data_IF_550738016787
#
_entry.id   IF_550738016787
#
_cell.length_a   1.000
_cell.length_b   1.000
_cell.length_c   1.000
_cell.angle_alpha   90.00
_cell.angle_beta   90.00
_cell.angle_gamma   90.00
#
_symmetry.space_group_name_H-M   'P 1'
#
loop_
_entity.id
_entity.type
_entity.pdbx_description
1 polymer ?
#
# COMPACT_ATOMS: atom_id res chain seq x y z
N UNK A 1 -9.65 8.45 48.54
CA UNK A 1 -9.28 7.51 47.92
C UNK A 1 -10.25 7.97 46.78
N UNK A 2 -9.30 8.63 45.71
CA UNK A 2 -10.30 9.09 44.64
C UNK A 2 -10.29 7.85 43.32
N UNK A 3 -12.02 7.75 43.13
CA UNK A 3 -12.14 6.90 42.39
C UNK A 3 -11.94 7.10 40.77
N UNK A 4 -10.94 6.58 40.14
CA UNK A 4 -11.25 7.04 38.63
C UNK A 4 -12.36 6.09 38.08
N UNK A 5 -13.37 6.66 37.39
CA UNK A 5 -14.30 6.59 36.32
C UNK A 5 -13.82 6.71 35.11
N UNK A 6 -13.09 5.97 34.89
CA UNK A 6 -12.97 6.07 33.35
C UNK A 6 -13.86 5.87 32.70
N UNK A 7 -14.17 6.86 31.83
CA UNK A 7 -15.56 6.71 30.68
C UNK A 7 -14.97 6.01 29.86
N UNK A 8 -14.58 4.66 29.79
CA UNK A 8 -13.69 3.87 28.81
C UNK A 8 -14.39 3.88 27.76
N UNK A 9 -14.25 4.35 26.52
CA UNK A 9 -14.47 4.41 25.61
C UNK A 9 -13.44 3.17 24.76
N UNK A 10 -13.91 1.89 24.44
CA UNK A 10 -12.84 1.22 23.65
C UNK A 10 -13.23 1.43 21.95
N UNK A 11 -11.41 1.24 21.73
CA UNK A 11 -11.58 1.50 20.22
C UNK A 11 -11.84 0.41 19.89
N UNK A 12 -13.19 0.79 18.33
CA UNK A 12 -13.70 -0.76 18.18
C UNK A 12 -13.18 -0.39 15.99
N UNK A 13 -12.45 0.44 15.90
CA UNK A 13 -12.36 1.03 14.20
C UNK A 13 -11.43 0.00 14.19
N UNK A 14 -11.10 -0.82 12.90
CA UNK A 14 -10.10 -1.42 12.06
C UNK A 14 -9.00 -0.17 11.34
N UNK A 15 -8.34 -1.27 11.47
CA UNK A 15 -7.32 0.27 10.64
C UNK A 15 -7.51 -0.48 9.35
N UNK A 16 -7.54 0.60 8.41
CA UNK A 16 -7.77 0.15 6.98
C UNK A 16 -5.80 0.74 6.09
N UNK A 17 -6.01 0.12 4.97
CA UNK A 17 -4.74 0.28 4.25
C UNK A 17 -4.99 1.24 3.65
N UNK A 18 -4.38 2.76 3.74
CA UNK A 18 -4.14 4.00 2.89
C UNK A 18 -3.41 3.83 1.56
N UNK A 19 -2.34 3.46 1.25
CA UNK A 19 -1.69 3.50 0.46
C UNK A 19 -0.70 2.37 0.84
N UNK A 20 -0.11 1.59 -0.70
CA UNK A 20 1.00 0.99 -0.86
C UNK A 20 2.41 1.86 -1.51
N UNK A 21 3.86 1.91 -1.04
CA UNK A 21 4.24 2.53 -2.85
C UNK A 21 5.70 2.05 -2.44
N UNK A 22 6.96 2.33 -3.50
CA UNK A 22 8.46 1.71 -2.99
C UNK A 22 8.66 2.86 -2.83
N UNK A 23 9.82 2.10 -1.78
CA UNK A 23 10.95 2.78 -1.07
C UNK A 23 12.36 2.67 -1.87
N UNK A 24 12.78 1.46 -2.19
CA UNK A 24 13.32 1.10 -3.54
C UNK A 24 12.95 0.28 -4.07
N UNK A 25 13.88 -0.53 -5.02
CA UNK A 25 14.15 -1.51 -5.49
C UNK A 25 13.23 -3.18 -5.50
N UNK A 26 13.31 -3.15 -4.07
CA UNK A 26 13.11 -4.70 -3.34
C UNK A 26 12.46 -4.35 -1.77
N UNK A 27 11.86 -2.94 -1.67
CA UNK A 27 11.32 -2.61 -0.52
C UNK A 27 9.90 -1.42 -1.15
N UNK A 28 8.61 -2.26 -0.57
CA UNK A 28 7.64 -1.43 0.18
C UNK A 28 7.10 -0.78 0.52
N UNK A 29 6.69 0.28 1.01
CA UNK A 29 6.03 0.61 2.32
C UNK A 29 4.38 0.92 2.29
N UNK A 30 3.69 0.01 3.61
CA UNK A 30 2.04 0.57 3.35
C UNK A 30 1.72 1.49 4.65
N UNK A 31 1.08 1.82 3.92
CA UNK A 31 0.60 2.95 4.73
C UNK A 31 -1.13 2.74 5.57
N UNK A 32 -1.03 2.72 6.99
CA UNK A 32 -2.07 2.49 7.68
C UNK A 32 -2.91 3.46 8.44
N UNK A 33 -4.09 3.72 8.55
CA UNK A 33 -5.35 4.56 8.75
C UNK A 33 -4.58 4.86 10.18
N UNK A 34 -4.07 4.33 10.58
CA UNK A 34 -3.86 4.42 12.34
C UNK A 34 -2.68 3.27 12.88
N UNK A 35 -2.21 3.38 14.08
CA UNK A 35 -1.07 2.81 14.57
C UNK A 35 -1.44 0.92 14.55
N UNK A 36 -0.99 0.25 13.91
CA UNK A 36 -0.72 -1.36 13.88
C UNK A 36 0.12 -1.97 15.12
N UNK A 37 -0.49 -3.01 15.56
CA UNK A 37 0.39 -3.89 16.10
C UNK A 37 1.65 -4.67 16.34
N UNK A 38 2.42 -4.26 16.90
CA UNK A 38 3.86 -5.33 16.37
C UNK A 38 4.17 -5.79 16.02
N UNK A 39 3.38 -7.07 16.63
CA UNK A 39 3.64 -8.92 16.89
C UNK A 39 2.74 -8.92 15.40
N UNK A 40 1.57 -8.37 15.04
CA UNK A 40 0.84 -8.93 13.96
C UNK A 40 1.44 -8.20 12.88
N UNK A 41 1.56 -6.89 12.64
CA UNK A 41 2.52 -6.42 11.58
C UNK A 41 3.91 -6.65 11.39
N UNK A 42 4.47 -7.41 12.01
CA UNK A 42 6.18 -7.70 11.37
C UNK A 42 5.79 -9.42 11.38
N UNK A 43 4.70 -9.87 10.74
CA UNK A 43 5.07 -11.56 10.71
C UNK A 43 4.74 -11.03 8.45
N UNK A 44 5.64 -11.65 7.94
CA UNK A 44 5.91 -11.75 6.92
C UNK A 44 4.63 -12.52 6.14
N UNK A 45 4.05 -13.08 6.62
CA UNK A 45 2.88 -14.14 6.27
C UNK A 45 1.09 -13.69 6.35
N UNK A 46 1.70 -11.99 6.85
CA UNK A 46 0.33 -11.22 6.98
C UNK A 46 -0.15 -10.19 5.60
N UNK A 47 0.95 -10.86 4.66
CA UNK A 47 1.03 -9.92 3.40
C UNK A 47 0.87 -10.62 2.02
N UNK A 48 0.23 -10.68 1.31
CA UNK A 48 0.33 -11.40 0.20
C UNK A 48 0.51 -10.21 -0.88
N UNK A 49 1.66 -10.34 -1.88
CA UNK A 49 1.65 -9.50 -3.26
C UNK A 49 2.34 -10.23 -4.30
N UNK A 50 0.85 -9.50 -5.39
CA UNK A 50 0.91 -10.50 -6.86
C UNK A 50 1.42 -9.38 -7.34
N UNK A 51 1.88 -9.80 -8.85
CA UNK A 51 1.83 -9.00 -10.11
C UNK A 51 0.73 -8.84 -10.90
N UNK A 52 0.52 -7.85 -12.11
CA UNK A 52 -0.62 -8.11 -13.23
C UNK A 52 -0.67 -9.45 -13.37
N UNK A 53 0.07 -10.10 -13.72
CA UNK A 53 -0.20 -11.96 -14.21
C UNK A 53 -0.73 -12.76 -13.24
N UNK A 54 -0.70 -12.52 -11.80
CA UNK A 54 -1.32 -13.09 -11.09
C UNK A 54 -0.23 -13.73 -10.23
N UNK A 55 0.99 -13.42 -10.62
CA UNK A 55 2.11 -14.34 -10.28
C UNK A 55 2.19 -13.68 -8.86
N UNK A 56 3.15 -14.66 -7.59
CA UNK A 56 3.25 -14.28 -6.52
C UNK A 56 4.69 -13.68 -6.08
N UNK A 57 4.66 -12.80 -5.38
CA UNK A 57 6.07 -12.25 -4.98
C UNK A 57 6.51 -12.39 -3.84
N UNK A 58 7.35 -12.55 -3.28
CA UNK A 58 8.00 -13.35 -2.01
C UNK A 58 8.18 -12.16 -0.93
N UNK A 59 7.13 -12.15 0.11
CA UNK A 59 8.00 -11.24 1.11
C UNK A 59 8.54 -12.36 1.79
N UNK A 60 10.36 -11.28 2.04
CA UNK A 60 10.94 -12.11 2.77
C UNK A 60 11.50 -11.36 4.14
N UNK A 61 10.69 -10.54 4.72
CA UNK A 61 10.88 -9.40 5.85
C UNK A 61 9.54 -8.50 5.68
N UNK A 62 8.79 -8.47 7.11
CA UNK A 62 8.12 -7.06 7.45
C UNK A 62 8.19 -6.59 8.80
N UNK A 63 8.75 -5.28 8.72
CA UNK A 63 9.01 -4.55 9.54
C UNK A 63 8.51 -3.18 10.01
N UNK A 64 7.37 -2.91 10.98
CA UNK A 64 6.96 -2.04 11.40
C UNK A 64 8.38 -0.48 11.73
N UNK A 65 7.66 0.63 10.99
CA UNK A 65 8.34 1.76 11.33
C UNK A 65 8.13 2.11 12.73
N UNK A 66 9.25 3.22 13.08
CA UNK A 66 8.87 4.44 14.34
C UNK A 66 7.86 4.86 14.01
N UNK A 67 7.17 5.58 12.94
CA UNK A 67 5.80 5.76 12.94
C UNK A 67 4.97 4.82 12.73
N UNK A 68 4.38 4.01 13.46
CA UNK A 68 3.15 2.93 13.70
C UNK A 68 2.50 2.43 13.28
N UNK A 69 2.35 3.61 12.36
CA UNK A 69 0.93 3.45 11.20
C UNK A 69 1.63 2.73 9.90
N UNK A 70 3.18 2.89 9.97
CA UNK A 70 3.99 1.79 8.39
C UNK A 70 4.90 0.78 8.85
N UNK A 71 4.70 0.16 7.86
CA UNK A 71 5.32 -0.99 7.19
C UNK A 71 6.11 -0.95 6.29
N UNK A 72 7.33 -2.05 6.49
CA UNK A 72 7.98 -2.25 5.33
C UNK A 72 8.08 -3.69 5.39
N UNK A 73 8.27 -3.79 3.64
CA UNK A 73 8.31 -5.28 2.93
C UNK A 73 8.95 -5.35 2.08
N UNK A 74 9.99 -6.15 2.68
CA UNK A 74 11.59 -6.62 1.72
C UNK A 74 10.88 -7.90 0.92
N UNK A 75 11.47 -7.93 -0.03
CA UNK A 75 10.94 -9.53 -0.95
C UNK A 75 12.18 -9.74 -1.37
N UNK A 76 11.81 -11.36 -2.24
CA UNK A 76 12.97 -11.72 -2.69
C UNK A 76 13.05 -11.15 -4.23
N UNK A 77 14.14 -10.62 -4.84
CA UNK A 77 14.37 -10.29 -5.97
C UNK A 77 13.82 -8.76 -6.18
N UNK A 78 13.73 -8.27 -7.32
CA UNK A 78 13.33 -6.78 -7.42
C UNK A 78 12.01 -6.60 -7.64
N UNK A 79 10.97 -5.40 -7.46
CA UNK A 79 9.89 -5.14 -8.10
C UNK A 79 10.50 -5.00 -9.50
N UNK A 80 9.66 -5.06 -10.81
CA UNK A 80 9.92 -4.68 -12.24
C UNK A 80 8.88 -3.65 -12.78
N UNK A 81 8.76 -3.40 -13.81
CA UNK A 81 7.99 -2.71 -14.60
C UNK A 81 6.31 -3.33 -14.69
N UNK A 82 5.69 -3.50 -13.80
CA UNK A 82 4.17 -3.98 -13.26
C UNK A 82 3.71 -3.56 -12.45
N UNK A 83 2.33 -3.35 -12.25
CA UNK A 83 1.41 -3.16 -11.60
C UNK A 83 1.28 -4.37 -10.27
N UNK A 84 1.30 -4.04 -9.10
CA UNK A 84 1.47 -4.94 -8.24
C UNK A 84 0.11 -5.23 -7.17
N UNK A 85 -0.61 -5.92 -6.84
CA UNK A 85 -1.64 -5.88 -6.08
C UNK A 85 -1.03 -6.51 -4.47
N UNK A 86 -1.30 -5.72 -3.53
CA UNK A 86 -0.76 -5.99 -2.19
C UNK A 86 -2.36 -6.09 -1.49
N UNK A 87 -2.27 -7.65 -0.86
CA UNK A 87 -3.39 -7.88 0.28
C UNK A 87 -2.82 -8.26 1.56
N UNK A 88 -3.56 -7.45 2.78
CA UNK A 88 -2.96 -7.50 4.25
C UNK A 88 -4.09 -8.52 5.04
N UNK A 89 -3.74 -9.28 5.86
CA UNK A 89 -4.49 -10.49 6.45
C UNK A 89 -4.04 -9.98 8.11
N UNK A 90 -4.87 -10.47 9.19
CA UNK A 90 -4.59 -10.28 10.51
C UNK A 90 -3.75 -9.06 11.05
N UNK A 91 -3.54 -8.23 10.25
CA UNK A 91 -2.62 -7.07 10.71
C UNK A 91 -3.89 -6.56 12.03
N UNK A 92 -3.29 -5.88 13.19
CA UNK A 92 -4.16 -5.27 14.10
C UNK A 92 -3.96 -3.95 14.26
N UNK A 93 -4.55 -3.54 15.16
CA UNK A 93 -4.26 -2.43 16.02
C UNK A 93 -4.17 -2.49 17.43
N UNK A 94 -3.78 -1.71 18.28
CA UNK A 94 -3.39 -1.91 19.82
C UNK A 94 -4.30 -2.24 20.52
N UNK A 95 -5.56 -2.09 19.99
CA UNK A 95 -6.59 -2.39 20.76
C UNK A 95 -7.44 -3.95 19.95
N UNK A 96 -7.11 -4.61 19.70
CA UNK A 96 -6.93 -5.88 18.84
C UNK A 96 -8.26 -6.38 17.19
N UNK A 97 -8.49 -4.97 16.88
CA UNK A 97 -9.17 -4.80 15.75
C UNK A 97 -8.25 -5.09 14.24
N UNK A 98 -8.97 -6.38 13.37
CA UNK A 98 -8.00 -6.49 12.58
C UNK A 98 -8.47 -5.74 11.34
N UNK A 99 -7.03 -5.53 10.33
CA UNK A 99 -7.54 -5.21 8.72
C UNK A 99 -9.10 -6.30 8.09
N UNK A 100 -9.77 -6.06 7.75
CA UNK A 100 -10.47 -6.17 6.94
C UNK A 100 -11.16 -6.16 5.55
N UNK A 101 -11.08 -7.28 4.64
CA UNK A 101 -12.09 -6.29 3.58
C UNK A 101 -13.10 -5.40 3.25
N UNK A 102 -13.13 -4.11 2.50
CA UNK A 102 -12.71 -4.48 1.10
C UNK A 102 -11.21 -3.05 1.61
N UNK A 103 -10.94 -2.71 2.71
CA UNK A 103 -10.21 -2.17 3.04
C UNK A 103 -8.77 -2.64 3.42
N UNK A 104 -8.63 -3.72 2.94
CA UNK A 104 -7.03 -5.00 3.29
C UNK A 104 -6.60 -4.68 1.96
N UNK A 105 -6.87 -4.04 1.08
CA UNK A 105 -5.49 -4.09 -0.46
C UNK A 105 -5.66 -3.05 -1.04
N UNK A 106 -4.45 -2.88 -1.39
CA UNK A 106 -3.71 -1.59 -1.93
C UNK A 106 -2.95 -1.74 -3.24
N UNK A 107 -2.94 -1.15 -4.36
CA UNK A 107 -2.24 -1.23 -5.42
C UNK A 107 -0.90 -0.42 -5.33
N UNK A 108 0.04 -0.78 -6.17
CA UNK A 108 1.42 0.14 -6.26
C UNK A 108 1.90 0.04 -7.52
N UNK A 109 2.82 0.37 -7.71
CA UNK A 109 3.83 0.52 -9.09
C UNK A 109 5.06 0.24 -9.17
N UNK A 110 5.68 -1.09 -9.67
CA UNK A 110 6.91 -1.34 -9.69
C UNK A 110 7.81 -0.18 -10.32
N UNK A 111 9.07 -0.03 -10.29
CA UNK A 111 10.43 0.02 -11.06
C UNK A 111 9.94 0.74 -12.27
N UNK A 112 10.08 2.10 -12.93
CA UNK A 112 10.20 1.92 -14.38
C UNK A 112 8.68 2.81 -14.22
N UNK A 113 7.42 2.42 -13.62
CA UNK A 113 6.14 2.78 -13.78
C UNK A 113 5.65 4.21 -12.88
N UNK A 114 5.48 5.01 -13.54
CA UNK A 114 4.82 6.04 -12.98
C UNK A 114 3.09 6.31 -13.33
N UNK A 115 2.90 6.00 -11.72
CA UNK A 115 1.32 7.01 -11.46
C UNK A 115 1.06 8.16 -11.67
N UNK A 116 0.77 8.66 -12.98
CA UNK A 116 0.29 10.21 -13.33
C UNK A 116 -0.51 10.38 -13.11
N UNK A 117 -1.01 11.08 -11.65
CA UNK A 117 -1.99 11.96 -11.41
C UNK A 117 -2.43 12.73 -12.45
N UNK A 118 -3.57 12.47 -13.10
CA UNK A 118 -4.50 13.57 -13.88
C UNK A 118 -5.46 14.25 -12.68
N UNK A 119 -5.32 15.42 -13.02
CA UNK A 119 -6.36 16.87 -12.40
C UNK A 119 -7.85 16.23 -12.05
N UNK A 120 -8.12 15.34 -12.54
CA UNK A 120 -9.56 14.79 -12.47
C UNK A 120 -9.90 12.98 -12.06
N UNK A 121 -8.66 12.89 -11.39
CA UNK A 121 -9.15 11.25 -10.74
C UNK A 121 -9.31 10.08 -11.32
N UNK A 122 -8.59 10.04 -12.58
CA UNK A 122 -8.12 8.49 -13.47
C UNK A 122 -6.98 8.77 -13.71
N UNK A 123 -6.10 7.15 -13.18
CA UNK A 123 -4.88 6.79 -13.41
C UNK A 123 -4.78 5.97 -14.66
N UNK A 124 -3.52 6.90 -15.94
CA UNK A 124 -3.26 6.45 -16.84
C UNK A 124 -1.74 5.70 -16.76
N UNK A 125 -1.95 5.07 -16.72
CA UNK A 125 0.12 4.17 -16.39
C UNK A 125 0.97 4.51 -17.65
N UNK A 126 1.86 5.14 -17.92
CA UNK A 126 2.75 5.76 -19.32
C UNK A 126 4.04 5.06 -19.04
N UNK A 127 4.64 3.80 -19.75
CA UNK A 127 5.95 3.56 -19.29
C UNK A 127 7.34 4.78 -19.19
N UNK A 128 7.46 4.85 -18.45
CA UNK A 128 8.63 5.90 -18.54
C UNK A 128 9.97 5.69 -19.31
N UNK A 129 10.07 6.16 -20.16
CA UNK A 129 11.19 6.33 -21.28
C UNK A 129 11.30 7.22 -22.34
N UNK A 130 11.22 8.67 -21.96
CA UNK A 130 12.08 9.38 -22.92
C UNK A 130 12.45 10.79 -22.20
N UNK A 131 13.41 11.19 -21.96
CA UNK A 131 14.14 12.01 -21.23
C UNK A 131 12.79 13.31 -21.56
N UNK A 132 13.23 14.88 -20.95
CA UNK A 132 12.95 15.91 -20.79
C UNK A 132 11.63 16.76 -21.83
N UNK A 133 10.54 16.14 -22.00
CA UNK A 133 10.01 17.46 -22.76
C UNK A 133 8.16 17.26 -22.65
N UNK A 134 7.26 17.89 -21.45
CA UNK A 134 5.81 18.30 -21.06
C UNK A 134 5.24 18.40 -22.63
N UNK A 135 4.28 17.49 -22.32
CA UNK A 135 3.02 18.04 -23.13
C UNK A 135 3.25 18.03 -25.05
N UNK A 136 2.87 16.53 -25.03
CA UNK A 136 2.18 15.71 -26.57
C UNK A 136 1.43 14.65 -26.50
N UNK A 137 0.66 14.32 -25.16
CA UNK A 137 -0.76 13.86 -25.01
C UNK A 137 -2.27 13.87 -25.42
N UNK A 138 -2.06 13.77 -26.86
CA UNK A 138 -3.04 13.38 -27.26
C UNK A 138 -4.39 13.94 -27.16
N UNK A 139 -4.83 15.55 -28.00
CA UNK A 139 -6.00 15.89 -28.47
C UNK A 139 -6.49 15.53 -29.92
N UNK A 140 -5.57 14.16 -30.29
CA UNK A 140 -6.89 13.98 -31.90
C UNK A 140 -6.76 12.33 -31.18
N UNK A 141 -7.87 12.11 -30.68
CA UNK A 141 -8.63 10.77 -30.27
C UNK A 141 -10.66 11.09 -29.86
N UNK A 142 -10.89 12.07 -29.92
CA UNK A 142 -12.41 12.51 -30.06
C UNK A 142 -12.55 13.22 -31.85
N UNK A 143 -12.67 12.10 -32.72
CA UNK A 143 -13.11 12.11 -33.38
C UNK A 143 -14.74 11.33 -33.70
N UNK A 144 -15.65 12.32 -34.25
CA UNK A 144 -17.37 11.67 -34.28
C UNK A 144 -17.57 10.72 -32.68
N UNK A 145 -19.05 11.60 -32.63
CA UNK A 145 -19.91 12.09 -33.27
C UNK A 145 -20.12 13.29 -32.29
#
# INVERSE_FOLDING_TARGET
>A
SMVFIGTGTTDNTAPRIISAGLVDSDTVEVQFSEPVELSSSGKETNYSIIDNTGSPVTVTTAARQTDTSKVRLDISGTFTESLYTLTVANVTDGMGNPVVSPDDTAYFAGEGTVPKKLNDGVVIVDPMGEGTNEFSMLTKYRGRD
#
